data_IF_109692344150
#
_entry.id   IF_109692344150
#
_cell.length_a   1.000
_cell.length_b   1.000
_cell.length_c   1.000
_cell.angle_alpha   90.00
_cell.angle_beta   90.00
_cell.angle_gamma   90.00
#
_symmetry.space_group_name_H-M   'P 1'
#
loop_
_entity.id
_entity.type
_entity.pdbx_description
1 polymer ?
#
# COMPACT_ATOMS: atom_id res chain seq x y z
N UNK A 1 -21.77 -19.61 30.19
CA UNK A 1 -21.08 -18.24 30.39
C UNK A 1 -20.39 -17.92 28.61
N UNK A 2 -20.87 -17.58 27.74
CA UNK A 2 -20.17 -17.07 26.49
C UNK A 2 -18.98 -16.49 26.69
N UNK A 3 -18.21 -17.07 25.91
CA UNK A 3 -16.51 -16.88 26.00
C UNK A 3 -16.80 -14.73 25.36
N UNK A 4 -16.13 -13.80 26.10
CA UNK A 4 -16.25 -12.66 25.38
C UNK A 4 -15.63 -12.71 23.89
N UNK A 5 -16.98 -12.07 22.89
CA UNK A 5 -15.62 -12.61 21.83
C UNK A 5 -14.75 -11.54 21.59
N UNK A 6 -13.33 -12.54 20.76
CA UNK A 6 -12.20 -11.43 20.93
C UNK A 6 -12.55 -10.28 19.83
N UNK A 7 -12.40 -8.89 20.19
CA UNK A 7 -12.65 -7.96 19.10
C UNK A 7 -11.42 -7.93 17.91
N UNK A 8 -10.53 -9.15 18.11
CA UNK A 8 -9.58 -9.54 16.96
C UNK A 8 -9.18 -10.44 16.49
N UNK A 9 -9.13 -10.19 15.35
CA UNK A 9 -8.64 -12.06 14.99
C UNK A 9 -7.26 -12.04 14.73
N UNK A 10 -6.43 -13.43 14.78
CA UNK A 10 -4.98 -13.26 14.13
C UNK A 10 -4.88 -14.63 12.73
N UNK A 11 -4.28 -13.44 12.19
CA UNK A 11 -4.43 -14.01 10.64
C UNK A 11 -2.78 -14.56 10.35
N UNK A 12 -2.66 -15.42 9.40
CA UNK A 12 -1.25 -15.75 8.87
C UNK A 12 -1.05 -15.06 7.61
N UNK A 13 0.06 -14.55 7.27
CA UNK A 13 0.44 -14.12 6.02
C UNK A 13 1.88 -14.45 5.39
N UNK A 14 2.21 -14.44 4.46
CA UNK A 14 2.81 -14.97 4.00
C UNK A 14 3.83 -16.49 4.13
N UNK A 15 2.73 -17.21 3.92
CA UNK A 15 2.73 -18.66 4.66
C UNK A 15 3.28 -18.83 6.17
N UNK A 16 2.66 -18.27 6.48
CA UNK A 16 2.75 -18.19 8.10
C UNK A 16 4.16 -17.42 8.96
N UNK A 17 4.76 -16.79 8.20
CA UNK A 17 6.28 -16.06 8.14
C UNK A 17 6.18 -14.51 9.07
N UNK A 18 4.48 -14.08 8.87
CA UNK A 18 4.11 -12.63 9.48
C UNK A 18 2.74 -13.43 9.96
N UNK A 19 2.15 -13.05 10.93
CA UNK A 19 1.43 -12.93 12.44
C UNK A 19 0.46 -11.91 12.51
N UNK A 20 -0.74 -10.97 11.99
CA UNK A 20 -1.16 -10.13 12.18
C UNK A 20 -2.38 -10.17 12.96
N UNK A 21 -2.75 -9.54 14.20
CA UNK A 21 -3.58 -9.31 14.98
C UNK A 21 -4.48 -7.88 13.68
N UNK A 22 -5.70 -8.49 13.83
CA UNK A 22 -6.92 -6.90 12.86
C UNK A 22 -8.04 -7.07 13.65
N UNK A 23 -8.63 -6.38 13.43
CA UNK A 23 -10.44 -5.88 13.91
C UNK A 23 -11.16 -6.81 12.81
N UNK A 24 -11.88 -7.45 13.88
CA UNK A 24 -12.87 -8.41 13.34
C UNK A 24 -14.35 -7.90 12.16
N UNK A 25 -14.37 -6.44 12.06
CA UNK A 25 -14.76 -5.55 11.13
C UNK A 25 -13.80 -4.15 11.13
N UNK A 26 -14.70 -4.00 9.77
CA UNK A 26 -13.96 -2.72 8.97
C UNK A 26 -12.53 -3.27 8.26
N UNK A 27 -12.07 -2.30 7.87
CA UNK A 27 -11.07 -2.44 6.69
C UNK A 27 -10.13 -3.91 7.09
N UNK A 28 -10.01 -4.97 6.70
CA UNK A 28 -8.98 -6.06 7.04
C UNK A 28 -7.84 -6.03 5.39
N UNK A 29 -6.87 -6.51 6.63
CA UNK A 29 -5.87 -6.20 5.21
C UNK A 29 -5.55 -7.72 4.35
N UNK A 30 -5.61 -7.64 3.19
CA UNK A 30 -5.85 -9.10 2.15
C UNK A 30 -4.50 -9.08 1.04
N UNK A 31 -5.17 -9.66 0.15
CA UNK A 31 -3.83 -9.25 -1.22
C UNK A 31 -3.85 -8.15 -1.56
N UNK A 32 -4.24 -6.97 -1.87
CA UNK A 32 -3.74 -5.70 -2.11
C UNK A 32 -2.49 -5.42 -1.30
N UNK A 33 -2.38 -5.87 0.32
CA UNK A 33 -1.26 -5.17 1.10
C UNK A 33 -0.07 -6.21 0.54
N UNK A 34 -0.40 -7.50 0.33
CA UNK A 34 0.98 -8.31 -0.25
C UNK A 34 1.46 -7.98 -1.50
N UNK A 35 0.06 -7.80 -2.35
CA UNK A 35 0.92 -7.17 -3.91
C UNK A 35 1.61 -6.07 -3.48
N UNK A 36 1.09 -5.03 -3.23
CA UNK A 36 1.89 -3.43 -2.63
C UNK A 36 3.36 -4.19 -2.03
N UNK A 37 3.27 -4.87 -0.78
CA UNK A 37 4.76 -5.39 -0.41
C UNK A 37 5.85 -5.66 -1.31
N UNK A 38 5.30 -6.75 -2.32
CA UNK A 38 5.79 -7.67 -3.09
C UNK A 38 6.34 -6.57 -4.48
N UNK A 39 5.72 -5.76 -4.61
CA UNK A 39 6.49 -4.41 -5.71
C UNK A 39 6.75 -3.49 -4.99
N UNK A 40 7.19 -3.31 -3.97
CA UNK A 40 8.16 -2.40 -3.01
C UNK A 40 9.76 -3.13 -3.13
N UNK A 41 10.66 -2.20 -4.18
CA UNK A 41 11.91 -2.21 -4.30
C UNK A 41 12.48 -1.94 -2.85
N UNK A 42 12.52 -2.12 -1.87
CA UNK A 42 13.33 -1.57 -0.73
C UNK A 42 14.67 -3.02 -0.56
N UNK A 43 15.62 -2.35 -0.11
CA UNK A 43 17.18 -2.59 0.16
C UNK A 43 17.38 -2.56 1.90
N UNK A 44 18.49 -3.42 1.80
CA UNK A 44 18.73 -2.96 3.15
C UNK A 44 19.55 -1.84 3.75
N UNK A 45 19.58 -0.71 4.43
CA UNK A 45 19.32 0.36 4.92
C UNK A 45 18.48 1.38 4.60
N UNK A 46 17.63 0.98 3.90
CA UNK A 46 16.85 2.43 3.17
C UNK A 46 15.60 2.79 4.63
N UNK A 47 15.53 3.49 4.58
CA UNK A 47 14.39 4.35 5.14
C UNK A 47 12.58 4.12 4.83
N UNK A 48 12.46 3.05 4.52
CA UNK A 48 10.57 2.93 4.25
C UNK A 48 9.53 3.19 4.77
N UNK A 49 8.74 3.87 4.35
CA UNK A 49 7.35 4.32 4.81
C UNK A 49 6.59 3.97 4.13
N UNK A 50 5.35 3.35 5.34
CA UNK A 50 4.18 3.01 4.46
C UNK A 50 2.86 4.19 5.13
N UNK A 51 2.63 4.80 4.20
CA UNK A 51 1.85 5.62 4.15
C UNK A 51 0.08 5.19 4.23
N UNK A 52 -0.74 5.07 5.51
CA UNK A 52 -2.17 4.32 5.21
C UNK A 52 -1.77 3.02 6.17
N UNK A 53 -0.42 2.77 6.90
CA UNK A 53 -0.12 1.49 7.49
C UNK A 53 -1.35 0.52 7.67
N UNK A 54 -2.75 1.14 8.37
CA UNK A 54 -3.65 0.28 9.20
C UNK A 54 -2.80 -0.46 10.04
N UNK A 55 -2.91 -1.94 10.30
CA UNK A 55 -2.50 -2.65 10.99
C UNK A 55 -1.04 -3.16 10.35
N UNK A 56 -0.45 -2.56 9.80
CA UNK A 56 1.34 -2.45 9.44
C UNK A 56 1.66 -3.30 8.70
N UNK A 57 0.45 -4.26 7.96
CA UNK A 57 0.27 -5.36 6.92
C UNK A 57 1.34 -5.34 5.76
N UNK A 58 1.28 -4.12 5.05
CA UNK A 58 2.16 -3.90 3.26
C UNK A 58 3.89 -3.27 4.31
N UNK A 59 4.31 -3.21 5.03
CA UNK A 59 5.33 -2.11 5.66
C UNK A 59 6.08 -3.46 6.23
N UNK A 60 5.17 -4.41 7.42
CA UNK A 60 5.75 -5.58 7.82
C UNK A 60 5.85 -6.50 7.13
N UNK A 61 5.39 -6.45 5.67
CA UNK A 61 5.72 -7.22 4.96
C UNK A 61 7.30 -7.41 4.04
N UNK A 62 7.43 -6.01 3.84
CA UNK A 62 8.96 -5.71 3.13
C UNK A 62 9.72 -5.82 3.76
N UNK A 63 9.26 -5.57 5.36
CA UNK A 63 10.57 -5.80 6.52
C UNK A 63 10.61 -7.45 7.20
N UNK A 64 9.68 -8.17 6.44
CA UNK A 64 10.11 -9.41 6.70
C UNK A 64 10.69 -10.00 5.31
N UNK A 65 10.72 -9.43 4.72
CA UNK A 65 11.32 -9.88 2.90
C UNK A 65 12.64 -8.92 2.87
N UNK A 66 12.41 -7.78 3.50
CA UNK A 66 14.39 -7.36 3.05
C UNK A 66 14.44 -7.10 4.29
N UNK A 67 16.02 -7.48 5.44
CA UNK A 67 16.10 -7.38 6.46
C UNK A 67 16.96 -5.85 6.50
N UNK A 68 17.25 -5.13 7.52
CA UNK A 68 18.07 -3.92 7.92
C UNK A 68 17.16 -3.02 7.22
N UNK A 69 16.51 -2.81 6.83
CA UNK A 69 15.27 -1.81 6.89
C UNK A 69 14.98 -0.52 7.87
N UNK A 70 14.97 0.84 7.76
CA UNK A 70 14.24 1.36 8.96
C UNK A 70 12.43 1.64 8.53
N UNK A 71 11.76 0.62 9.12
CA UNK A 71 10.41 0.97 8.71
C UNK A 71 9.44 2.22 9.81
N UNK A 72 9.05 2.86 8.52
CA UNK A 72 7.93 3.75 9.63
C UNK A 72 6.45 3.26 8.96
N UNK A 73 5.60 3.10 9.77
CA UNK A 73 4.29 3.16 9.89
C UNK A 73 3.69 4.16 10.24
N UNK A 74 2.79 4.63 8.86
CA UNK A 74 2.10 6.17 9.53
C UNK A 74 0.38 5.90 9.27
N UNK A 75 -0.13 6.04 10.05
CA UNK A 75 -1.53 6.14 10.33
C UNK A 75 -2.31 6.97 10.97
N UNK A 76 -3.26 7.44 10.64
CA UNK A 76 -4.48 8.35 11.07
C UNK A 76 -5.33 7.93 12.50
N UNK A 77 -5.59 6.70 12.25
CA UNK A 77 -5.81 6.07 13.49
C UNK A 77 -4.78 5.47 14.72
N UNK A 78 -5.29 6.10 15.94
CA UNK A 78 -4.54 5.40 16.96
C UNK A 78 -4.61 4.42 16.98
N UNK A 79 -6.05 3.42 17.14
CA UNK A 79 -5.83 2.22 17.87
C UNK A 79 -5.12 0.87 16.40
N UNK A 80 -5.34 1.81 15.39
CA UNK A 80 -4.69 0.78 14.51
C UNK A 80 -3.16 0.93 14.23
N UNK A 81 -2.57 2.38 14.99
CA UNK A 81 -0.83 2.53 15.05
C UNK A 81 -0.66 1.38 16.19
N UNK A 82 -1.28 1.85 17.38
CA UNK A 82 -1.25 0.58 18.59
C UNK A 82 -1.18 -0.55 18.23
N UNK A 83 -2.00 -0.94 17.28
CA UNK A 83 -2.33 -2.59 16.55
C UNK A 83 -0.90 -2.81 15.71
N UNK A 84 -0.73 -2.07 15.07
CA UNK A 84 0.76 -2.20 14.16
C UNK A 84 1.71 -2.22 14.77
N UNK A 85 1.80 -1.74 15.77
CA UNK A 85 3.05 -1.52 16.85
C UNK A 85 3.29 -2.87 17.61
N UNK A 86 1.84 -3.21 18.21
CA UNK A 86 1.94 -4.69 18.28
C UNK A 86 2.40 -5.95 17.95
N UNK A 87 1.99 -5.50 16.44
CA UNK A 87 2.36 -6.37 15.02
C UNK A 87 3.26 -6.34 15.04
N UNK A 88 4.13 -5.12 15.01
CA UNK A 88 5.50 -5.12 14.68
C UNK A 88 6.31 -6.22 15.96
N UNK A 89 5.93 -5.66 17.08
CA UNK A 89 6.84 -6.41 18.34
C UNK A 89 6.44 -8.12 18.24
N UNK A 90 5.48 -8.58 17.84
CA UNK A 90 5.10 -10.12 18.22
C UNK A 90 5.72 -10.65 16.82
N UNK A 91 6.09 -10.30 15.99
CA UNK A 91 6.94 -10.58 14.16
C UNK A 91 8.64 -10.64 14.83
N UNK A 92 8.81 -10.04 15.99
CA UNK A 92 10.40 -9.37 15.76
C UNK A 92 11.03 -8.27 14.96
N UNK A 93 9.91 -7.56 14.78
CA UNK A 93 10.27 -6.78 14.03
C UNK A 93 10.58 -5.12 13.97
N UNK A 94 11.12 -3.91 13.94
CA UNK A 94 11.69 -3.02 14.69
C UNK A 94 11.21 -2.38 13.66
N UNK A 95 10.03 -1.36 13.79
CA UNK A 95 9.01 -0.33 13.02
C UNK A 95 9.07 0.99 14.10
N UNK A 96 9.20 2.02 14.06
CA UNK A 96 9.17 3.52 13.96
C UNK A 96 7.14 2.95 13.68
N UNK A 97 6.40 3.82 14.87
CA UNK A 97 4.75 3.95 14.05
C UNK A 97 4.10 5.91 14.70
N UNK A 98 3.82 5.95 13.72
CA UNK A 98 3.60 7.28 13.88
C UNK A 98 1.68 7.66 13.65
N UNK A 99 1.32 8.38 14.61
CA UNK A 99 -0.14 8.52 14.54
C UNK A 99 0.02 10.45 13.70
N UNK A 100 -0.49 9.91 12.61
CA UNK A 100 -0.50 11.00 11.59
C UNK A 100 -1.64 11.15 10.26
N UNK A 101 -2.10 12.12 9.76
CA UNK A 101 -2.76 12.13 8.69
C UNK A 101 -2.15 12.72 7.40
N UNK A 102 -1.80 12.17 6.35
CA UNK A 102 -1.09 11.50 5.26
C UNK A 102 -1.27 12.92 4.51
N UNK A 103 -2.86 13.66 4.62
CA UNK A 103 -2.93 14.78 4.03
C UNK A 103 -2.30 15.84 4.93
N UNK A 104 -1.98 15.65 5.78
CA UNK A 104 -1.18 17.03 7.22
C UNK A 104 -0.22 17.67 6.61
N UNK A 105 -0.25 19.30 6.64
CA UNK A 105 0.97 19.93 6.14
C UNK A 105 2.19 19.65 6.45
N UNK A 106 3.33 20.24 5.91
CA UNK A 106 4.25 20.07 5.71
C UNK A 106 5.43 20.22 7.30
N UNK A 107 4.37 21.18 8.00
CA UNK A 107 4.91 21.30 9.47
C UNK A 107 5.26 20.01 10.74
N UNK A 108 3.30 19.26 10.38
CA UNK A 108 3.18 18.21 10.92
C UNK A 108 3.95 17.02 10.95
N UNK A 109 4.73 16.64 9.11
CA UNK A 109 5.02 16.16 8.90
C UNK A 109 6.69 16.15 9.48
N UNK A 110 7.44 16.88 9.86
CA UNK A 110 8.64 17.87 10.35
C UNK A 110 8.54 17.80 11.78
N UNK A 111 7.26 17.82 12.07
CA UNK A 111 7.33 17.29 13.86
C UNK A 111 7.52 16.00 13.81
N UNK A 112 6.55 15.09 13.29
CA UNK A 112 6.32 13.56 13.28
C UNK A 112 7.64 13.18 12.67
N UNK A 113 8.82 13.52 12.17
CA UNK A 113 10.34 13.11 12.04
C UNK A 113 10.39 12.45 10.31
N UNK A 114 9.01 12.90 9.67
CA UNK A 114 8.93 12.73 8.50
C UNK A 114 9.68 14.43 7.59
N UNK A 115 10.53 14.65 7.60
CA UNK A 115 10.76 15.94 7.14
C UNK A 115 10.55 15.83 5.50
N UNK A 116 11.27 16.30 4.35
CA UNK A 116 11.28 16.35 3.63
C UNK A 116 12.81 15.61 2.71
N UNK A 117 12.80 15.15 1.85
CA UNK A 117 13.48 14.19 1.24
C UNK A 117 14.57 13.17 2.10
N UNK A 118 13.27 12.54 3.04
CA UNK A 118 13.97 11.78 4.28
C UNK A 118 13.52 10.30 4.05
N UNK A 119 12.93 9.99 2.95
CA UNK A 119 12.73 8.56 2.72
C UNK A 119 13.80 7.95 1.51
N UNK A 120 13.99 6.72 1.66
CA UNK A 120 14.28 6.22 0.29
C UNK A 120 13.07 5.27 -0.32
N UNK A 121 12.43 4.87 0.15
CA UNK A 121 10.79 4.23 -0.49
C UNK A 121 10.07 4.64 -0.05
N UNK A 122 8.55 5.13 -0.29
CA UNK A 122 7.12 4.95 0.29
C UNK A 122 6.55 4.17 -0.61
N UNK A 123 5.55 3.23 0.45
CA UNK A 123 4.82 2.97 -0.12
C UNK A 123 3.30 3.20 0.44
N UNK A 124 2.07 3.12 -0.90
CA UNK A 124 0.87 3.03 -0.41
C UNK A 124 0.04 2.41 -0.84
N UNK A 125 -1.26 2.16 0.06
CA UNK A 125 -2.20 1.97 -0.45
C UNK A 125 -3.51 2.70 -0.52
N UNK A 126 -3.63 4.05 -0.69
CA UNK A 126 -4.72 4.83 0.06
C UNK A 126 -6.05 4.24 -0.29
N UNK A 127 -6.81 5.28 1.27
CA UNK A 127 -8.54 4.79 0.83
C UNK A 127 -8.86 4.92 -0.35
N UNK A 128 -9.74 4.39 -1.11
CA UNK A 128 -11.01 4.21 -2.09
C UNK A 128 -12.15 4.17 -1.96
N UNK A 129 -13.19 5.41 -1.93
CA UNK A 129 -14.32 5.10 -1.52
C UNK A 129 -14.90 4.23 -3.05
N UNK A 130 -15.59 2.37 -2.43
CA UNK A 130 -15.70 1.30 -3.46
C UNK A 130 -17.74 1.79 -3.54
N UNK A 131 -17.72 2.47 -4.74
CA UNK A 131 -19.39 2.83 -4.81
C UNK A 131 -20.23 1.20 -4.73
N UNK A 132 -19.25 -0.06 -4.04
CA UNK A 132 -20.47 -0.59 -4.21
C UNK A 132 -20.95 -1.37 -2.43
N UNK A 133 -20.26 -0.65 -1.94
CA UNK A 133 -20.44 -0.55 -0.13
C UNK A 133 -20.89 0.65 0.36
N UNK A 134 -21.57 1.75 -0.27
CA UNK A 134 -22.47 2.79 0.49
C UNK A 134 -23.81 2.52 -0.42
N UNK A 135 -25.23 2.24 0.26
CA UNK A 135 -26.25 2.41 -0.18
C UNK A 135 -26.72 3.68 -0.18
N UNK A 136 -26.20 4.49 -1.20
CA UNK A 136 -26.74 6.15 -1.29
C UNK A 136 -26.94 6.42 -2.41
N UNK A 137 -28.22 7.28 -3.20
CA UNK A 137 -28.93 7.22 -4.10
C UNK A 137 -27.73 7.68 -5.18
N UNK A 138 -28.08 6.98 -6.52
CA UNK A 138 -26.65 6.68 -7.71
C UNK A 138 -25.72 7.68 -7.86
N UNK A 139 -26.53 8.93 -8.48
CA UNK A 139 -25.32 10.08 -8.99
C UNK A 139 -24.94 10.97 -8.62
N UNK A 140 -25.42 11.49 -7.66
CA UNK A 140 -24.27 12.77 -7.04
C UNK A 140 -23.44 12.36 -6.13
N UNK A 141 -23.87 11.40 -5.05
CA UNK A 141 -23.03 10.72 -4.37
C UNK A 141 -21.96 10.10 -4.63
N UNK A 142 -22.39 9.34 -6.01
CA UNK A 142 -20.80 9.09 -6.69
C UNK A 142 -19.94 10.11 -7.12
N UNK A 143 -20.11 11.22 -7.81
CA UNK A 143 -19.75 12.36 -8.18
C UNK A 143 -18.36 13.04 -6.97
N UNK A 144 -19.26 13.29 -6.00
CA UNK A 144 -19.12 13.92 -4.59
C UNK A 144 -17.92 12.75 -4.56
N UNK A 145 -18.28 11.60 -4.19
CA UNK A 145 -16.73 10.15 -3.56
C UNK A 145 -16.21 10.17 -4.60
N UNK A 146 -16.54 10.56 -5.78
CA UNK A 146 -14.89 10.77 -6.69
C UNK A 146 -13.99 11.39 -6.39
N UNK A 147 -14.83 13.16 -6.61
CA UNK A 147 -13.96 13.97 -6.14
C UNK A 147 -12.78 14.18 -4.82
N UNK A 148 -13.96 13.60 -4.06
CA UNK A 148 -13.20 13.23 -2.83
C UNK A 148 -12.06 12.42 -2.57
N UNK A 149 -12.04 11.21 -3.15
CA UNK A 149 -10.93 10.30 -3.43
C UNK A 149 -10.23 10.69 -4.61
N UNK A 150 -9.95 11.27 -5.49
CA UNK A 150 -9.36 11.66 -6.02
C UNK A 150 -8.86 13.14 -5.69
N UNK A 151 -8.97 13.37 -4.71
CA UNK A 151 -8.05 15.09 -3.91
C UNK A 151 -7.40 14.18 -2.97
N UNK A 152 -7.96 13.34 -2.57
CA UNK A 152 -7.27 12.26 -1.02
C UNK A 152 -5.48 11.80 -1.74
N UNK A 153 -6.21 11.21 -3.05
CA UNK A 153 -5.02 10.27 -4.08
C UNK A 153 -4.06 11.94 -3.77
N UNK A 154 -4.35 12.52 -4.62
CA UNK A 154 -3.51 13.73 -5.26
C UNK A 154 -2.67 14.52 -4.03
N UNK A 155 -2.99 14.73 -2.75
CA UNK A 155 -2.71 14.75 -1.61
C UNK A 155 -1.81 13.84 -1.22
N UNK A 156 -1.72 12.30 -1.21
CA UNK A 156 -0.92 11.18 -0.73
C UNK A 156 0.05 11.20 -1.58
N UNK A 157 0.05 11.63 -2.56
CA UNK A 157 0.88 11.43 -4.14
C UNK A 157 2.52 12.75 -3.58
N UNK A 158 0.88 14.13 -3.16
CA UNK A 158 2.28 15.06 -2.99
C UNK A 158 3.10 14.98 -1.70
N UNK A 159 2.54 14.27 -0.71
CA UNK A 159 3.03 14.03 0.35
C UNK A 159 4.16 12.88 0.37
N UNK A 160 4.04 11.54 -0.71
CA UNK A 160 5.10 10.96 -0.88
C UNK A 160 6.17 11.87 -1.47
N UNK A 161 6.18 12.46 -2.11
CA UNK A 161 7.21 13.31 -3.09
C UNK A 161 7.91 14.30 -2.25
N UNK A 162 7.16 14.85 -1.22
CA UNK A 162 7.73 15.55 0.16
C UNK A 162 9.11 14.55 0.64
N UNK A 163 8.59 13.59 0.94
CA UNK A 163 9.41 13.05 1.83
C UNK A 163 10.30 11.84 1.31
N UNK A 164 10.08 11.33 0.06
CA UNK A 164 11.25 10.90 -0.87
C UNK A 164 12.29 11.64 -1.50
N UNK A 165 13.16 10.98 -0.81
CA UNK A 165 15.22 11.77 -1.84
C UNK A 165 14.59 11.94 -3.20
N UNK A 166 15.45 12.78 -3.91
CA UNK A 166 15.87 12.84 -5.33
C UNK A 166 16.14 11.15 -5.63
N UNK A 167 15.55 10.49 -6.30
CA UNK A 167 15.83 9.42 -6.73
C UNK A 167 14.94 8.24 -6.43
N UNK A 168 14.27 8.55 -5.13
CA UNK A 168 13.36 7.81 -3.99
C UNK A 168 12.28 7.42 -4.74
N UNK A 169 11.84 6.16 -4.52
CA UNK A 169 10.29 5.52 -5.42
C UNK A 169 9.66 5.24 -4.31
N UNK A 170 8.53 5.81 -5.00
CA UNK A 170 6.88 5.40 -4.41
C UNK A 170 6.27 4.33 -4.77
N UNK A 171 5.99 3.45 -4.50
CA UNK A 171 5.22 2.39 -4.85
C UNK A 171 3.53 2.57 -4.53
N UNK A 172 2.74 2.07 -5.23
CA UNK A 172 1.31 2.81 -4.93
C UNK A 172 0.57 1.49 -5.40
N UNK A 173 -0.82 0.65 -4.90
CA UNK A 173 -1.83 0.61 -5.38
C UNK A 173 -3.11 0.86 -5.94
N UNK A 174 -3.44 1.15 -6.71
CA UNK A 174 -5.20 1.76 -6.93
C UNK A 174 -6.15 1.01 -7.60
N UNK A 175 -7.35 1.24 -7.27
CA UNK A 175 -8.27 0.65 -8.75
C UNK A 175 -7.96 0.74 -9.87
N UNK A 176 -7.95 -0.18 -10.56
CA UNK A 176 -7.61 -0.01 -12.64
C UNK A 176 -8.62 1.11 -13.25
N UNK A 177 -9.71 1.45 -12.84
CA UNK A 177 -10.75 2.38 -13.76
C UNK A 177 -9.90 3.66 -13.07
N UNK A 178 -9.58 3.90 -11.91
CA UNK A 178 -8.82 5.51 -11.29
C UNK A 178 -7.29 5.76 -11.58
N UNK A 179 -6.61 4.59 -13.03
CA UNK A 179 -5.32 4.78 -13.57
C UNK A 179 -5.05 6.52 -14.14
N UNK A 180 -6.18 6.82 -14.55
CA UNK A 180 -6.22 8.56 -15.35
C UNK A 180 -5.61 9.25 -14.30
N UNK A 181 -6.57 8.97 -13.11
CA UNK A 181 -6.30 10.11 -11.89
C UNK A 181 -4.90 9.98 -11.09
N UNK A 182 -4.33 8.73 -11.39
CA UNK A 182 -2.87 8.38 -10.78
C UNK A 182 -1.83 9.16 -11.70
N UNK A 183 -1.96 8.72 -12.39
CA UNK A 183 -1.30 9.21 -14.12
C UNK A 183 -1.19 11.05 -13.94
N UNK A 184 -1.97 11.44 -13.74
CA UNK A 184 -2.20 13.28 -13.83
C UNK A 184 -1.43 13.46 -12.20
N UNK A 185 -1.49 12.66 -11.56
CA UNK A 185 -1.21 13.25 -9.67
C UNK A 185 0.11 13.07 -10.36
N UNK A 186 0.71 11.49 -10.63
CA UNK A 186 2.14 11.61 -10.69
C UNK A 186 3.05 12.45 -11.63
N UNK A 187 2.37 13.19 -12.64
CA UNK A 187 2.91 13.77 -13.80
C UNK A 187 4.26 14.79 -13.27
N UNK A 188 3.39 15.65 -11.66
CA UNK A 188 4.50 16.84 -11.18
C UNK A 188 5.15 15.80 -10.00
N UNK A 189 6.80 15.54 -11.35
CA UNK A 189 7.70 15.23 -9.81
C UNK A 189 8.02 13.98 -10.06
N UNK A 190 7.34 12.62 -10.29
CA UNK A 190 7.56 11.74 -10.68
C UNK A 190 7.88 11.17 -12.04
N UNK A 191 8.38 10.64 -12.67
CA UNK A 191 8.83 9.75 -13.71
C UNK A 191 8.99 8.30 -13.11
N UNK A 192 9.56 7.60 -14.80
CA UNK A 192 10.55 6.06 -14.78
C UNK A 192 9.48 5.24 -14.46
N UNK A 193 7.67 5.59 -14.86
CA UNK A 193 6.61 5.02 -14.25
C UNK A 193 6.47 3.17 -14.85
N UNK A 194 6.54 2.66 -13.78
CA UNK A 194 6.23 0.87 -13.80
C UNK A 194 4.77 1.10 -13.23
N UNK A 195 4.07 0.13 -14.31
CA UNK A 195 2.87 0.07 -14.35
C UNK A 195 2.49 -1.84 -14.52
N UNK A 196 1.80 -2.15 -13.53
CA UNK A 196 0.90 -3.67 -13.48
C UNK A 196 -0.11 -3.88 -13.56
N UNK A 197 -0.86 -4.15 -14.41
CA UNK A 197 -2.15 -4.40 -14.61
C UNK A 197 -2.57 -5.47 -13.45
N UNK A 198 -3.81 -5.90 -13.08
CA UNK A 198 -4.07 -6.88 -11.69
C UNK A 198 -5.04 -7.45 -12.24
N UNK A 199 -5.71 -8.37 -12.54
CA UNK A 199 -6.85 -8.87 -13.07
C UNK A 199 -7.37 -10.08 -12.07
N UNK A 200 -9.00 -9.98 -11.86
CA UNK A 200 -9.14 -10.95 -11.11
C UNK A 200 -9.13 -12.55 -11.56
N UNK A 201 -9.84 -12.41 -12.96
CA UNK A 201 -10.06 -13.66 -14.04
C UNK A 201 -8.84 -13.16 -15.37
N UNK A 202 -8.43 -13.93 -16.24
CA UNK A 202 -7.97 -13.65 -17.38
C UNK A 202 -9.00 -12.86 -18.37
N UNK A 203 -10.45 -13.14 -18.47
CA UNK A 203 -11.47 -12.19 -19.57
C UNK A 203 -11.99 -11.23 -19.25
N UNK A 204 -11.75 -10.91 -17.33
CA UNK A 204 -12.35 -9.76 -16.79
C UNK A 204 -11.40 -8.32 -17.03
N UNK A 205 -11.97 -7.20 -17.38
CA UNK A 205 -10.66 -5.94 -17.18
C UNK A 205 -10.20 -6.27 -15.65
N UNK A 206 -9.21 -5.40 -15.73
CA UNK A 206 -8.41 -5.18 -14.74
C UNK A 206 -8.63 -4.73 -13.30
N UNK A 207 -8.98 -5.04 -12.19
CA UNK A 207 -9.55 -4.80 -11.13
C UNK A 207 -8.77 -3.77 -10.24
N UNK A 208 -7.06 -3.78 -9.88
CA UNK A 208 -5.75 -3.05 -9.83
C UNK A 208 -5.46 -2.74 -10.41
N UNK A 209 -4.39 -1.92 -10.09
CA UNK A 209 -3.19 -1.35 -10.46
C UNK A 209 -2.18 -1.00 -9.73
N UNK A 210 -0.89 -1.51 -9.73
CA UNK A 210 -0.10 -1.07 -9.31
C UNK A 210 1.08 -0.50 -9.81
N UNK A 211 1.45 0.42 -8.93
CA UNK A 211 2.51 1.25 -10.70
C UNK A 211 3.72 2.17 -9.12
N UNK A 212 4.68 1.77 -9.84
CA UNK A 212 6.23 2.27 -9.32
C UNK A 212 6.06 3.61 -10.05
N UNK A 213 6.69 4.65 -9.12
CA UNK A 213 7.14 5.82 -9.61
C UNK A 213 8.82 6.06 -9.06
N UNK A 214 9.32 7.15 -10.21
CA UNK A 214 10.67 7.35 -9.45
C UNK A 214 10.81 9.01 -9.40
N UNK A 215 10.91 9.86 -7.61
CA UNK A 215 10.98 11.02 -7.72
C UNK A 215 12.57 11.88 -9.04
N UNK A 216 11.62 12.45 -9.50
CA UNK A 216 12.54 12.71 -10.40
C UNK A 216 13.25 12.06 -11.58
N UNK A 217 11.87 10.69 -11.90
CA UNK A 217 12.42 9.91 -12.87
C UNK A 217 12.57 10.76 -14.04
N UNK A 218 13.50 9.78 -15.08
CA UNK A 218 13.29 10.16 -16.30
C UNK A 218 12.70 9.44 -17.65
N UNK A 219 13.42 8.11 -16.95
CA UNK A 219 13.32 6.81 -18.00
C UNK A 219 12.00 7.07 -18.69
N UNK A 220 11.61 6.01 -19.67
CA UNK A 220 10.27 6.09 -20.43
C UNK A 220 9.14 5.03 -19.59
N UNK A 221 7.73 5.33 -19.51
CA UNK A 221 7.11 4.77 -18.35
C UNK A 221 6.77 3.11 -19.12
N UNK A 222 6.90 2.27 -18.73
CA UNK A 222 6.87 0.43 -18.65
C UNK A 222 5.82 0.34 -18.46
N UNK A 223 4.76 -0.17 -19.02
CA UNK A 223 3.75 -1.38 -19.11
C UNK A 223 4.09 -2.28 -19.16
N UNK A 224 3.74 -3.44 -17.39
CA UNK A 224 3.98 -4.95 -17.23
C UNK A 224 2.85 -5.67 -18.08
N UNK A 225 3.54 -6.88 -18.13
CA UNK A 225 2.53 -8.13 -18.56
C UNK A 225 1.62 -8.10 -17.28
N UNK A 226 0.24 -8.46 -17.50
CA UNK A 226 -0.78 -8.52 -16.43
C UNK A 226 -0.63 -9.71 -15.40
N UNK A 227 -0.68 -9.20 -13.85
CA UNK A 227 -0.72 -10.46 -12.61
C UNK A 227 -2.56 -11.02 -12.79
N UNK A 228 -2.24 -12.36 -13.21
CA UNK A 228 -3.64 -12.97 -12.82
C UNK A 228 -4.47 -13.31 -11.92
N UNK A 229 -4.91 -12.75 -10.63
CA UNK A 229 -5.34 -13.64 -9.53
C UNK A 229 -5.41 -14.60 -9.35
N UNK A 230 -6.62 -15.27 -10.39
CA UNK A 230 -7.00 -16.71 -10.36
C UNK A 230 -6.40 -16.84 -12.07
N UNK A 231 -6.62 -18.16 -12.04
CA UNK A 231 -7.09 -19.03 -13.73
C UNK A 231 -7.67 -19.13 -14.29
N UNK A 232 -8.04 -19.80 -15.42
CA UNK A 232 -9.36 -19.73 -15.92
C UNK A 232 -9.69 -21.24 -15.74
N UNK A 233 -9.59 -21.27 -14.19
CA UNK A 233 -10.35 -22.07 -13.22
C UNK A 233 -10.87 -21.73 -12.04
N UNK A 234 -10.56 -20.79 -11.93
CA UNK A 234 -11.10 -20.07 -10.72
C UNK A 234 -9.74 -20.56 -9.66
N UNK A 235 -8.62 -21.19 -10.10
CA UNK A 235 -8.09 -21.03 -9.18
C UNK A 235 -7.00 -20.18 -8.55
N UNK A 236 -6.38 -20.05 -7.56
CA UNK A 236 -5.73 -19.25 -7.27
C UNK A 236 -4.05 -19.24 -8.14
N UNK A 237 -4.01 -18.17 -9.14
CA UNK A 237 -2.55 -18.29 -9.75
C UNK A 237 -1.12 -18.69 -9.52
N UNK A 238 0.01 -19.49 -9.57
CA UNK A 238 1.00 -20.27 -9.01
C UNK A 238 2.00 -18.65 -8.38
N UNK A 239 2.25 -17.89 -9.70
CA UNK A 239 3.22 -16.61 -9.25
C UNK A 239 2.25 -16.00 -7.84
N UNK A 240 0.66 -15.40 -7.63
CA UNK A 240 0.08 -15.22 -6.56
C UNK A 240 0.10 -16.16 -5.56
N UNK A 241 0.14 -17.42 -5.83
CA UNK A 241 0.57 -18.45 -4.40
C UNK A 241 1.76 -17.87 -3.94
N UNK A 242 3.24 -17.89 -5.14
CA UNK A 242 4.14 -17.59 -4.45
C UNK A 242 4.54 -16.35 -3.35
N UNK A 243 3.69 -15.19 -3.71
CA UNK A 243 4.20 -14.00 -3.44
C UNK A 243 3.44 -14.32 -1.87
N UNK A 244 1.85 -14.52 -2.27
CA UNK A 244 1.09 -15.15 -0.95
C UNK A 244 2.03 -15.79 -0.08
N UNK A 245 3.12 -16.62 -0.28
CA UNK A 245 4.23 -17.19 0.11
C UNK A 245 5.29 -16.48 0.54
N UNK A 246 5.18 -15.32 0.08
CA UNK A 246 6.59 -14.75 0.62
C UNK A 246 7.83 -14.69 -0.31
N UNK A 247 7.86 -15.71 -1.13
CA UNK A 247 8.34 -16.10 -2.20
C UNK A 247 8.92 -15.59 -3.44
N UNK A 248 7.87 -14.23 -3.88
CA UNK A 248 7.85 -13.80 -5.20
C UNK A 248 8.13 -12.47 -5.16
N UNK A 249 8.70 -11.55 -5.91
CA UNK A 249 9.01 -9.71 -6.29
C UNK A 249 8.23 -9.76 -7.66
N UNK A 250 7.47 -8.37 -7.38
CA UNK A 250 6.83 -8.10 -8.52
C UNK A 250 7.56 -6.79 -9.14
N UNK A 251 7.13 -6.90 -10.73
CA UNK A 251 8.46 -5.43 -11.08
C UNK A 251 9.78 -5.17 -11.18
N UNK A 252 10.77 -6.40 -10.92
CA UNK A 252 12.22 -6.27 -10.35
C UNK A 252 12.34 -5.28 -9.80
N UNK A 253 13.82 -5.05 -9.82
CA UNK A 253 14.53 -3.69 -9.37
C UNK A 253 14.29 -2.76 -10.85
N UNK A 254 13.93 -1.65 -9.91
CA UNK A 254 14.00 -0.44 -10.83
C UNK A 254 15.13 -0.26 -11.97
#
# INVERSE_FOLDING_TARGET
MTEPQREFTEDAFLGGQLRLRQPRSGHRAGHDAMLLAAATPAQSGDRVVDFGAGIGAAGLAVARRVAGIRLVLVEIDAALTDLARGNASANAIVAETIVLDVSAGAEAFATAGLAPDSADVVLMNPPFNDPARHRVSPDKAREIAHVATAATLENWIHAARRTLKSGGVLTLIWRADGLAEVLAALDRGFGSLAILPVHGEPTSPAIRVIIRAIKGGKAPTRLYAALMLNDEKAAPNKQVQEILAGKGVLLGVP
#
